data_IF_014420246305
#
_entry.id   IF_014420246305
#
_cell.length_a   1.000
_cell.length_b   1.000
_cell.length_c   1.000
_cell.angle_alpha   90.00
_cell.angle_beta   90.00
_cell.angle_gamma   90.00
#
_symmetry.space_group_name_H-M   'P 1'
#
loop_
_entity.id
_entity.type
_entity.pdbx_description
1 polymer ?
#
# COMPACT_ATOMS: atom_id res chain seq x y z
N UNK A 1 -3.12 -21.50 -10.42
CA UNK A 1 -2.86 -19.70 -10.64
C UNK A 1 -2.09 -18.93 -9.48
N UNK A 2 -1.99 -18.64 -8.98
CA UNK A 2 -0.94 -18.24 -8.04
C UNK A 2 -0.10 -18.29 -8.30
N UNK A 3 0.99 -19.33 -8.49
CA UNK A 3 1.75 -19.65 -8.69
C UNK A 3 2.88 -19.53 -9.87
N UNK A 4 1.34 -19.79 -11.41
CA UNK A 4 1.69 -19.07 -13.03
C UNK A 4 1.67 -18.12 -12.47
N UNK A 5 0.85 -16.78 -12.01
CA UNK A 5 0.37 -15.53 -11.33
C UNK A 5 1.91 -14.67 -11.38
N UNK A 6 2.77 -15.49 -10.19
CA UNK A 6 3.88 -15.44 -9.34
C UNK A 6 5.03 -15.66 -10.84
N UNK A 7 5.02 -16.81 -11.63
CA UNK A 7 5.97 -16.82 -12.72
C UNK A 7 5.66 -15.78 -13.89
N UNK A 8 4.71 -15.36 -13.91
CA UNK A 8 4.44 -14.04 -14.66
C UNK A 8 5.27 -12.58 -14.12
N UNK A 9 4.58 -12.38 -13.05
CA UNK A 9 5.64 -11.39 -12.44
C UNK A 9 6.83 -11.39 -12.12
N UNK A 10 7.69 -12.98 -12.17
CA UNK A 10 8.91 -13.17 -12.33
C UNK A 10 9.38 -12.62 -13.81
N UNK A 11 9.07 -12.89 -14.76
CA UNK A 11 9.31 -12.61 -15.88
C UNK A 11 9.36 -11.30 -16.56
N UNK A 12 8.07 -10.52 -15.78
CA UNK A 12 7.84 -9.12 -15.57
C UNK A 12 9.13 -7.97 -15.12
N UNK A 13 8.97 -8.39 -13.70
CA UNK A 13 9.59 -7.17 -12.66
C UNK A 13 11.02 -7.96 -12.29
N UNK A 14 11.28 -9.33 -12.38
CA UNK A 14 12.92 -10.00 -12.28
C UNK A 14 12.19 -10.27 -10.50
N UNK A 15 11.29 -10.64 -10.12
CA UNK A 15 11.46 -11.30 -8.89
C UNK A 15 10.03 -12.11 -8.29
N UNK A 16 10.00 -12.45 -7.48
CA UNK A 16 9.05 -13.68 -7.63
C UNK A 16 8.28 -13.20 -5.89
N UNK A 17 6.92 -12.63 -6.40
CA UNK A 17 6.41 -12.18 -5.22
C UNK A 17 5.10 -12.35 -5.42
N UNK A 18 4.26 -12.87 -3.93
CA UNK A 18 3.02 -13.33 -3.78
C UNK A 18 2.00 -12.25 -3.63
N UNK A 19 2.34 -10.83 -3.31
CA UNK A 19 1.55 -9.61 -1.98
C UNK A 19 0.82 -9.07 -3.30
N UNK A 20 1.29 -9.09 -4.53
CA UNK A 20 -0.04 -8.87 -5.44
C UNK A 20 -1.13 -9.72 -5.79
N UNK A 21 -0.50 -11.16 -6.30
CA UNK A 21 -1.25 -12.14 -7.34
C UNK A 21 -1.98 -13.26 -5.88
N UNK A 22 -1.65 -12.87 -4.88
CA UNK A 22 -2.40 -13.50 -3.71
C UNK A 22 -3.64 -12.93 -3.81
N UNK A 23 -3.83 -11.35 -3.70
CA UNK A 23 -5.17 -10.98 -3.32
C UNK A 23 -5.85 -10.36 -4.21
N UNK A 24 -5.08 -10.31 -5.68
CA UNK A 24 -5.95 -10.34 -6.92
C UNK A 24 -6.94 -11.93 -7.34
N UNK A 25 -6.05 -12.49 -6.90
CA UNK A 25 -6.97 -14.21 -6.91
C UNK A 25 -7.97 -14.41 -5.83
N UNK A 26 -7.24 -14.35 -4.96
CA UNK A 26 -8.01 -14.97 -3.43
C UNK A 26 -8.87 -13.88 -2.96
N UNK A 27 -8.84 -12.51 -3.40
CA UNK A 27 -9.75 -11.28 -2.43
C UNK A 27 -9.20 -10.70 -1.12
N UNK A 28 -9.51 -9.85 -0.62
CA UNK A 28 -9.48 -9.54 0.72
C UNK A 28 -7.78 -8.81 1.07
N UNK A 29 -7.31 -9.08 2.44
CA UNK A 29 -6.12 -8.76 2.66
C UNK A 29 -5.07 -9.98 3.40
N UNK A 30 -4.09 -9.78 2.42
CA UNK A 30 -2.98 -10.86 2.44
C UNK A 30 -1.98 -10.80 3.12
N UNK A 31 -1.43 -11.70 3.89
CA UNK A 31 -0.14 -11.93 4.35
C UNK A 31 0.66 -13.13 3.87
N UNK A 32 1.87 -12.93 3.01
CA UNK A 32 2.56 -14.08 2.65
C UNK A 32 3.82 -14.01 3.95
N UNK A 33 3.49 -15.30 4.54
CA UNK A 33 4.02 -15.76 5.91
C UNK A 33 5.89 -16.36 4.99
N UNK A 34 5.61 -16.86 4.49
CA UNK A 34 6.36 -17.61 3.77
C UNK A 34 6.44 -18.05 2.05
N UNK A 35 7.48 -17.87 1.51
CA UNK A 35 7.83 -18.14 -0.29
C UNK A 35 8.07 -19.67 -0.01
N UNK A 36 8.87 -20.27 0.52
CA UNK A 36 9.29 -21.48 0.55
C UNK A 36 9.30 -22.01 1.72
N UNK A 37 8.06 -23.46 1.79
CA UNK A 37 7.12 -23.58 1.08
C UNK A 37 6.32 -22.24 1.21
N UNK A 38 5.14 -21.74 -0.27
CA UNK A 38 4.83 -20.81 -0.19
C UNK A 38 3.37 -20.95 0.99
N UNK A 39 2.95 -19.80 2.03
CA UNK A 39 1.87 -19.84 2.88
C UNK A 39 1.66 -18.33 2.86
N UNK A 40 0.27 -18.65 2.88
CA UNK A 40 -0.68 -17.20 2.51
C UNK A 40 -1.76 -17.62 3.28
N UNK A 41 -2.19 -16.43 4.36
CA UNK A 41 -2.43 -16.08 5.28
C UNK A 41 -3.47 -15.10 5.03
N UNK A 42 -4.55 -15.33 5.33
CA UNK A 42 -6.06 -14.34 5.28
C UNK A 42 -6.08 -13.26 6.58
N UNK A 43 -6.56 -12.22 6.21
CA UNK A 43 -6.21 -11.45 7.60
C UNK A 43 -7.77 -10.77 7.21
N UNK A 44 -8.12 -10.62 8.09
CA UNK A 44 -9.90 -9.92 8.55
C UNK A 44 -9.48 -8.81 7.83
N UNK A 45 -10.47 -8.42 7.07
CA UNK A 45 -10.60 -6.75 6.87
C UNK A 45 -12.12 -6.11 7.88
N UNK A 46 -11.33 -4.66 8.43
CA UNK A 46 -12.09 -4.30 9.37
C UNK A 46 -13.54 -3.61 8.56
N UNK A 47 -14.73 -3.56 9.33
CA UNK A 47 -16.02 -3.32 8.42
C UNK A 47 -15.97 -1.76 7.91
N UNK A 48 -15.14 -0.72 8.64
CA UNK A 48 -15.36 0.68 8.12
C UNK A 48 -14.02 0.69 7.14
N UNK A 49 -13.02 0.02 7.26
CA UNK A 49 -11.74 0.10 6.21
C UNK A 49 -12.51 0.94 4.80
N UNK A 50 -12.12 2.33 4.44
CA UNK A 50 -11.79 2.77 2.91
C UNK A 50 -10.62 3.00 2.44
N UNK A 51 -10.37 2.26 1.41
CA UNK A 51 -9.26 2.98 0.78
C UNK A 51 -9.32 3.59 -0.43
N UNK A 52 -8.40 4.59 -0.52
CA UNK A 52 -8.73 5.72 -1.64
C UNK A 52 -7.33 5.41 -2.25
N UNK A 53 -7.40 5.27 -3.56
CA UNK A 53 -6.10 5.19 -4.63
C UNK A 53 -6.19 6.42 -4.94
N UNK A 54 -5.27 7.09 -5.91
CA UNK A 54 -4.88 8.20 -6.47
C UNK A 54 -3.77 7.69 -7.80
N UNK A 55 -4.11 7.67 -8.81
CA UNK A 55 -2.81 6.90 -10.14
C UNK A 55 -2.60 8.30 -10.47
N UNK A 56 -1.57 8.44 -10.60
CA UNK A 56 -0.58 10.15 -11.18
C UNK A 56 -0.20 9.51 -12.51
N UNK A 57 -0.81 10.68 -13.33
CA UNK A 57 -0.33 10.37 -14.81
C UNK A 57 0.99 10.22 -15.36
N UNK A 58 1.92 9.41 -14.57
CA UNK A 58 3.32 9.84 -14.25
C UNK A 58 4.01 7.74 -14.01
N UNK A 59 5.03 7.65 -14.59
CA UNK A 59 5.61 6.17 -14.55
C UNK A 59 6.45 6.42 -14.27
N UNK A 60 6.84 5.33 -12.93
CA UNK A 60 8.04 5.06 -12.50
C UNK A 60 8.47 3.74 -12.80
N UNK A 61 10.34 3.28 -13.50
CA UNK A 61 10.62 2.28 -13.78
C UNK A 61 10.62 1.18 -12.32
N UNK A 62 9.68 0.23 -12.48
CA UNK A 62 9.84 -0.59 -11.54
C UNK A 62 10.98 -1.51 -11.23
N UNK A 63 11.90 -1.77 -12.08
CA UNK A 63 13.17 -2.31 -11.85
C UNK A 63 13.88 -1.31 -10.90
N UNK A 64 14.18 0.03 -11.68
CA UNK A 64 14.64 1.23 -10.79
C UNK A 64 14.17 1.28 -9.28
N UNK A 65 13.13 1.32 -9.25
CA UNK A 65 12.68 1.89 -7.73
C UNK A 65 12.91 0.35 -6.89
N UNK A 66 13.03 -0.93 -7.35
CA UNK A 66 13.46 -1.93 -6.69
C UNK A 66 14.59 -1.97 -6.05
N UNK A 67 16.06 -1.66 -7.39
CA UNK A 67 17.06 -1.78 -6.87
C UNK A 67 18.16 -0.65 -6.21
N UNK A 68 16.94 0.50 -6.31
CA UNK A 68 17.11 1.58 -4.47
C UNK A 68 16.74 1.14 -3.70
N UNK A 69 16.14 0.05 -3.52
CA UNK A 69 15.98 -0.22 -1.75
C UNK A 69 17.51 -0.85 -0.85
N UNK A 70 17.53 -0.70 0.34
CA UNK A 70 18.41 -1.20 0.72
C UNK A 70 19.14 -2.01 1.20
N UNK A 71 20.13 -2.80 0.60
CA UNK A 71 20.01 -4.32 1.19
C UNK A 71 21.01 -4.79 2.12
N UNK A 72 20.92 -3.27 2.97
CA UNK A 72 20.88 -3.52 4.73
C UNK A 72 20.26 -2.44 5.55
N UNK A 73 19.89 -3.19 6.54
CA UNK A 73 18.79 -1.87 7.12
C UNK A 73 19.02 -1.97 8.46
N UNK A 74 19.32 -0.56 9.86
CA UNK A 74 19.49 -1.00 10.63
C UNK A 74 18.55 -1.68 11.50
N UNK A 75 19.42 -2.31 12.28
CA UNK A 75 18.63 -3.40 13.40
C UNK A 75 17.43 -2.80 14.07
N UNK A 76 17.67 -1.76 14.41
CA UNK A 76 16.54 -1.00 15.36
C UNK A 76 15.58 -0.52 14.25
N UNK A 77 15.58 -0.25 13.30
CA UNK A 77 14.88 0.05 11.73
C UNK A 77 13.73 -1.01 11.61
N UNK A 78 14.41 -2.36 12.08
CA UNK A 78 14.02 -4.04 11.66
C UNK A 78 13.30 -4.14 12.69
N UNK A 79 13.81 -3.94 13.92
CA UNK A 79 12.81 -3.78 14.94
C UNK A 79 11.18 -3.78 15.01
N UNK A 80 11.86 -2.17 15.32
CA UNK A 80 10.45 -0.70 14.71
C UNK A 80 9.90 -1.84 13.61
N UNK A 81 10.40 -1.80 12.49
CA UNK A 81 8.93 -2.62 11.58
C UNK A 81 8.40 -3.42 11.62
N UNK A 82 8.98 -4.82 12.58
CA UNK A 82 8.48 -5.41 13.09
C UNK A 82 7.42 -5.66 13.91
N UNK A 83 7.59 -4.66 15.07
CA UNK A 83 6.65 -3.93 15.24
C UNK A 83 5.71 -3.37 14.94
N UNK A 84 6.15 -2.92 13.65
CA UNK A 84 4.47 -1.69 13.11
C UNK A 84 3.89 -2.99 12.35
N UNK A 85 4.53 -4.32 11.77
CA UNK A 85 3.70 -5.20 11.30
C UNK A 85 2.78 -6.07 12.07
N UNK A 86 3.20 -6.68 13.19
CA UNK A 86 2.85 -7.04 14.28
C UNK A 86 1.34 -6.18 14.54
N UNK A 87 2.12 -4.97 14.93
CA UNK A 87 0.94 -3.82 15.99
C UNK A 87 -0.35 -3.87 14.54
N UNK A 88 -0.03 -3.75 13.28
CA UNK A 88 -0.88 -3.38 12.33
C UNK A 88 -1.88 -4.83 11.97
N UNK A 89 -1.41 -5.74 12.17
CA UNK A 89 -2.44 -7.30 12.29
C UNK A 89 -3.24 -7.73 13.08
N UNK A 90 -2.27 -7.04 14.87
CA UNK A 90 -3.22 -7.35 15.74
C UNK A 90 -4.59 -6.37 15.47
N UNK A 91 -4.10 -5.10 14.71
CA UNK A 91 -5.54 -3.48 15.19
C UNK A 91 -6.35 -4.03 13.95
N UNK A 92 -6.05 -5.43 12.79
CA UNK A 92 -6.92 -5.62 12.03
C UNK A 92 -7.86 -6.61 12.69
N UNK A 93 -7.60 -7.13 13.54
CA UNK A 93 -8.39 -8.57 14.32
C UNK A 93 -8.95 -7.59 15.38
N UNK A 94 -8.54 -6.70 15.83
CA UNK A 94 -9.59 -5.80 17.04
C UNK A 94 -10.35 -4.74 16.45
N UNK A 95 -10.12 -4.53 14.83
CA UNK A 95 -10.82 -3.20 14.26
C UNK A 95 -10.26 -2.15 14.95
N UNK A 96 -9.10 -1.70 15.50
CA UNK A 96 -8.18 -0.55 16.40
C UNK A 96 -7.68 0.44 15.28
N UNK A 97 -8.28 1.01 15.10
CA UNK A 97 -8.19 2.12 13.79
C UNK A 97 -7.18 3.18 14.04
N UNK A 98 -7.02 2.89 15.73
CA UNK A 98 -5.94 3.79 16.15
C UNK A 98 -4.88 3.54 16.26
N UNK A 99 -4.49 1.52 16.49
CA UNK A 99 -3.62 1.04 16.53
C UNK A 99 -3.07 0.80 14.93
N UNK A 100 -3.83 0.72 14.14
CA UNK A 100 -3.57 0.79 12.39
C UNK A 100 -2.96 2.02 12.14
N UNK A 101 -2.73 2.95 12.56
CA UNK A 101 -3.01 4.21 12.86
C UNK A 101 -1.29 4.50 13.16
N UNK A 102 -1.31 4.12 14.10
CA UNK A 102 -0.01 4.32 14.94
C UNK A 102 1.60 2.95 14.02
N UNK A 103 0.33 2.32 13.93
CA UNK A 103 0.98 1.07 12.66
C UNK A 103 1.69 1.32 11.44
N UNK A 104 0.83 1.73 11.03
CA UNK A 104 1.06 2.38 9.54
C UNK A 104 2.30 2.74 8.98
N UNK A 105 3.59 2.57 9.46
CA UNK A 105 5.03 3.31 9.22
C UNK A 105 5.72 2.08 8.82
N UNK A 106 6.24 2.48 7.52
CA UNK A 106 7.06 1.89 6.21
C UNK A 106 8.52 2.26 7.06
N UNK A 107 9.47 2.12 7.56
CA UNK A 107 10.40 2.31 7.56
C UNK A 107 12.28 1.77 6.56
N UNK A 108 11.40 0.81 5.58
CA UNK A 108 12.15 0.22 4.56
C UNK A 108 12.11 0.76 3.40
N UNK A 109 10.71 0.66 2.39
CA UNK A 109 10.43 1.17 1.13
C UNK A 109 10.21 2.36 1.36
N UNK A 110 9.59 3.28 1.62
CA UNK A 110 8.98 4.27 1.68
C UNK A 110 10.22 5.59 1.78
N UNK A 111 10.82 5.59 2.90
CA UNK A 111 11.81 6.22 2.74
C UNK A 111 12.76 6.90 1.64
N UNK A 112 12.92 6.09 0.82
CA UNK A 112 13.54 5.51 -0.66
C UNK A 112 12.55 5.66 -1.76
N UNK A 113 11.63 5.37 -2.03
CA UNK A 113 10.58 5.22 -2.99
C UNK A 113 9.79 6.47 -2.88
N UNK A 114 9.60 7.01 -1.49
CA UNK A 114 8.83 8.43 -1.74
C UNK A 114 9.21 9.65 -2.08
N UNK A 115 10.74 9.31 -2.61
CA UNK A 115 11.43 10.49 -2.89
C UNK A 115 11.44 10.40 -4.38
N UNK A 116 10.93 9.49 -5.28
CA UNK A 116 10.60 9.55 -6.51
C UNK A 116 9.64 9.63 -7.30
N UNK A 117 8.34 9.85 -6.15
CA UNK A 117 7.06 10.26 -6.11
C UNK A 117 6.99 11.91 -6.06
N UNK A 118 6.81 12.89 -7.50
CA UNK A 118 6.68 14.31 -7.46
C UNK A 118 5.63 14.49 -6.34
N UNK A 119 5.74 15.42 -5.55
CA UNK A 119 4.76 15.79 -4.18
C UNK A 119 4.32 15.10 -2.97
N UNK A 120 5.35 13.68 -2.82
CA UNK A 120 4.99 12.69 -2.30
C UNK A 120 5.12 13.40 -0.51
N UNK A 121 5.96 14.17 -0.29
CA UNK A 121 6.15 14.81 0.75
C UNK A 121 5.02 16.03 1.42
N UNK A 122 4.51 16.37 0.35
CA UNK A 122 3.48 17.69 0.47
C UNK A 122 2.54 16.68 0.62
N UNK A 123 1.76 16.30 0.22
CA UNK A 123 0.73 15.48 0.08
C UNK A 123 0.60 14.66 1.67
N UNK A 124 2.18 13.73 2.22
CA UNK A 124 1.71 13.24 3.45
C UNK A 124 1.54 14.75 4.31
N UNK A 125 2.32 15.76 4.00
CA UNK A 125 2.27 16.84 5.03
C UNK A 125 0.58 17.37 5.35
N UNK A 126 -0.12 17.93 3.94
CA UNK A 126 -1.71 17.96 4.17
C UNK A 126 -2.57 17.03 4.76
N UNK A 127 -2.11 15.36 4.20
CA UNK A 127 -2.83 14.66 5.08
C UNK A 127 -2.85 14.05 6.74
N UNK A 128 -2.06 14.97 7.18
CA UNK A 128 -1.60 15.30 8.84
C UNK A 128 -2.96 15.94 9.41
N UNK A 129 -3.41 16.60 8.89
CA UNK A 129 -4.57 17.07 9.74
C UNK A 129 -6.10 16.27 9.40
N UNK A 130 -6.02 15.44 8.57
CA UNK A 130 -7.35 14.56 7.85
C UNK A 130 -7.39 13.17 8.91
N UNK A 131 -8.86 12.91 8.82
CA UNK A 131 -9.16 11.74 9.71
C UNK A 131 -8.66 10.23 8.61
N UNK A 132 -7.22 10.19 8.43
CA UNK A 132 -6.84 9.17 7.74
C UNK A 132 -6.22 8.43 9.17
N UNK A 133 -6.26 6.73 8.30
CA UNK A 133 -5.60 5.70 9.50
C UNK A 133 -4.14 6.06 9.10
N UNK A 134 -3.87 6.02 7.39
CA UNK A 134 -3.03 6.44 7.22
C UNK A 134 -2.41 6.22 5.59
N UNK A 135 -1.16 6.75 5.14
CA UNK A 135 -0.62 7.18 3.58
C UNK A 135 0.66 6.73 3.15
N UNK A 136 0.61 5.84 1.98
CA UNK A 136 1.46 5.31 1.78
C UNK A 136 2.09 5.09 -0.22
N UNK A 137 2.55 4.86 -0.56
CA UNK A 137 3.06 4.34 -2.03
C UNK A 137 2.15 2.44 -2.57
N UNK A 138 1.33 2.63 -3.42
CA UNK A 138 1.04 1.23 -3.46
C UNK A 138 1.73 0.50 -4.18
N UNK A 139 2.24 -0.83 -4.04
CA UNK A 139 3.01 -1.09 -4.33
C UNK A 139 4.76 -0.72 -4.85
N UNK A 140 5.40 -0.13 -5.78
CA UNK A 140 6.20 0.01 -6.30
C UNK A 140 5.80 1.92 -6.73
N UNK A 141 4.68 2.54 -6.66
CA UNK A 141 4.61 3.70 -6.87
C UNK A 141 4.31 3.29 -8.33
N UNK A 142 3.88 4.74 -9.22
CA UNK A 142 3.52 6.09 -8.39
C UNK A 142 2.05 6.22 -7.41
N UNK A 143 1.12 5.32 -8.10
CA UNK A 143 -0.13 5.65 -7.08
C UNK A 143 -0.01 5.64 -5.82
N UNK A 144 -0.45 6.58 -5.07
CA UNK A 144 -0.50 7.08 -3.76
C UNK A 144 -1.74 6.20 -3.27
N UNK A 145 -1.71 5.49 -2.04
CA UNK A 145 -3.17 4.96 -1.44
C UNK A 145 -3.15 5.48 -0.20
N UNK A 146 -4.28 5.89 0.89
CA UNK A 146 -4.30 6.22 2.13
C UNK A 146 -5.72 5.29 2.37
N UNK A 147 -5.82 5.03 3.75
CA UNK A 147 -6.69 4.35 4.47
C UNK A 147 -7.45 5.26 5.50
N UNK A 148 -8.90 4.97 5.06
CA UNK A 148 -9.86 5.82 6.51
C UNK A 148 -10.76 4.85 6.78
N UNK A 149 -11.18 5.31 7.86
CA UNK A 149 -12.83 4.86 8.34
C UNK A 149 -13.94 5.81 8.41
N UNK A 150 -13.61 6.98 7.71
CA UNK A 150 -14.51 7.71 7.50
C UNK A 150 -14.97 8.40 5.89
N UNK A 151 -15.87 8.23 5.10
CA UNK A 151 -16.31 8.14 4.11
C UNK A 151 -16.62 9.76 3.63
N UNK A 152 -16.56 10.48 4.44
CA UNK A 152 -16.48 12.06 4.03
C UNK A 152 -14.77 12.50 4.16
N UNK A 153 -14.12 11.63 5.09
CA UNK A 153 -12.76 11.45 5.12
C UNK A 153 -12.02 11.38 3.63
N UNK A 154 -12.41 10.39 3.04
CA UNK A 154 -11.83 9.33 2.08
C UNK A 154 -12.14 10.51 0.78
N UNK A 155 -13.40 11.40 0.33
CA UNK A 155 -13.60 12.42 -0.39
C UNK A 155 -12.70 13.51 -0.78
N UNK A 156 -12.59 13.76 0.73
CA UNK A 156 -11.27 14.99 0.73
C UNK A 156 -10.26 14.09 0.77
N UNK A 157 -9.34 13.27 1.18
CA UNK A 157 -8.34 12.48 0.80
C UNK A 157 -7.90 12.66 -0.32
N UNK A 158 -9.21 12.05 -1.24
CA UNK A 158 -8.78 11.94 -2.99
C UNK A 158 -8.45 13.37 -3.74
N UNK A 159 -9.16 14.38 -2.80
CA UNK A 159 -9.24 16.11 -3.72
C UNK A 159 -8.02 16.11 -3.22
N UNK A 160 -7.21 16.59 -2.15
CA UNK A 160 -5.97 17.04 -1.68
C UNK A 160 -4.76 16.01 -1.96
N UNK A 161 -4.75 14.77 -2.63
CA UNK A 161 -4.12 14.07 -3.64
C UNK A 161 -3.86 14.54 -4.43
N UNK A 162 -5.35 14.66 -5.44
CA UNK A 162 -4.95 15.22 -6.73
C UNK A 162 -4.98 16.67 -6.96
N UNK A 163 -4.74 17.21 -6.22
CA UNK A 163 -4.84 18.99 -5.86
C UNK A 163 -3.42 19.06 -5.61
N UNK A 164 -2.74 18.34 -5.41
CA UNK A 164 -0.69 18.16 -5.21
C UNK A 164 -0.41 17.84 -6.15
N UNK A 165 -0.62 16.27 -7.00
CA UNK A 165 -0.71 16.48 -8.27
C UNK A 165 -0.45 17.96 -9.49
N UNK A 166 -1.88 18.31 -9.66
CA UNK A 166 -2.25 18.93 -10.61
C UNK A 166 -1.62 20.82 -9.88
N UNK A 167 -0.88 20.70 -8.71
CA UNK A 167 -0.18 21.90 -8.75
C UNK A 167 1.37 22.37 -9.05
N UNK A 168 1.71 20.63 -9.71
CA UNK A 168 2.99 20.18 -10.17
C UNK A 168 2.65 20.09 -12.00
N UNK A 169 1.74 20.32 -12.09
CA UNK A 169 0.97 20.02 -13.55
C UNK A 169 1.02 18.53 -13.48
N UNK A 170 1.00 17.47 -12.97
CA UNK A 170 0.96 16.12 -13.20
C UNK A 170 -1.05 15.71 -12.76
N UNK A 171 -1.47 15.31 -13.73
CA UNK A 171 -2.64 14.80 -13.81
C UNK A 171 -2.87 13.40 -13.12
N UNK A 172 -4.37 13.27 -12.49
CA UNK A 172 -4.35 12.18 -11.65
C UNK A 172 -5.47 11.47 -11.95
N UNK A 173 -5.97 10.20 -11.59
CA UNK A 173 -7.27 9.73 -11.32
C UNK A 173 -7.04 8.96 -10.23
N UNK A 174 -8.93 9.39 -9.08
CA UNK A 174 -8.50 8.64 -8.21
C UNK A 174 -10.20 8.18 -7.91
N UNK A 175 -9.31 6.59 -7.37
CA UNK A 175 -10.51 5.84 -6.52
C UNK A 175 -10.75 5.69 -5.45
N UNK A 176 -11.82 5.49 -4.88
CA UNK A 176 -12.25 5.68 -3.62
C UNK A 176 -13.12 3.61 -3.36
N UNK A 177 -12.54 3.39 -2.88
CA UNK A 177 -13.44 1.61 -2.14
C UNK A 177 -13.08 0.77 -0.98
N UNK A 178 -14.07 0.15 -0.79
CA UNK A 178 -14.02 -0.78 0.48
C UNK A 178 -12.84 -1.79 -0.47
N UNK A 179 -12.30 -2.70 0.56
CA UNK A 179 -11.25 -4.10 -0.11
C UNK A 179 -12.82 -5.27 -0.27
N UNK A 180 -12.02 -5.23 -1.66
CA UNK A 180 -12.78 -6.22 -2.48
C UNK A 180 -12.22 -7.65 -1.80
N UNK A 181 -13.42 -8.62 -1.56
CA UNK A 181 -12.90 -9.55 -0.41
C UNK A 181 -13.59 -10.96 -1.44
N UNK A 182 -14.04 -10.67 -2.81
CA UNK A 182 -14.63 -11.48 -3.83
C UNK A 182 -12.94 -12.09 -4.59
N UNK A 183 -13.37 -12.98 -5.15
CA UNK A 183 -12.35 -13.69 -6.46
C UNK A 183 -12.72 -13.20 -7.69
N UNK A 184 -11.84 -12.93 -8.27
CA UNK A 184 -12.00 -12.70 -9.82
C UNK A 184 -13.40 -13.37 -10.42
N UNK A 185 -14.65 -12.25 -10.65
CA UNK A 185 -15.42 -13.04 -11.47
C UNK A 185 -15.25 -13.14 -13.13
N UNK A 186 -15.90 -14.35 -13.77
CA UNK A 186 -15.74 -14.05 -15.69
C UNK A 186 -16.90 -13.14 -15.62
N UNK A 187 -16.48 -11.95 -16.99
CA UNK A 187 -17.61 -11.02 -16.97
C UNK A 187 -18.04 -11.18 -18.39
#
# INVERSE_FOLDING_TARGET
LIFHGMAGEEVASGSFHADNIAPAILGGIRLIRSYQPLEILNLPIPKKLICVVVLPDFSINTYDARNMLPKKVPLKSAVEQAGNLAGFTIALYQENYELMKRSMVDLFAEPVRGKLIPGYEKIQYHLKDEEIIGCGISGSGPAIFALTNNMDASKKIKAIIIDEFKKIGIDSIGYISNVQNSPPKIV
#
